data_IF_556467032158
#
_entry.id   IF_556467032158
#
_cell.length_a   1.000
_cell.length_b   1.000
_cell.length_c   1.000
_cell.angle_alpha   90.00
_cell.angle_beta   90.00
_cell.angle_gamma   90.00
#
_symmetry.space_group_name_H-M   'P 1'
#
loop_
_entity.id
_entity.type
_entity.pdbx_description
1 polymer ?
#
# COMPACT_ATOMS: atom_id res chain seq x y z
N UNK A 1 6.70 3.55 8.13
CA UNK A 1 8.53 4.11 8.38
C UNK A 1 9.50 4.10 8.13
N UNK A 2 9.69 2.87 7.32
CA UNK A 2 10.72 2.69 6.24
C UNK A 2 10.48 2.43 5.38
N UNK A 3 9.66 2.00 4.39
CA UNK A 3 9.62 1.80 3.21
C UNK A 3 8.80 2.90 2.87
N UNK A 4 7.93 2.94 3.29
CA UNK A 4 6.55 4.50 2.86
C UNK A 4 5.87 3.66 2.20
N UNK A 5 5.63 2.10 2.07
CA UNK A 5 4.56 1.17 1.72
C UNK A 5 2.85 1.80 2.22
N UNK A 6 1.88 1.70 1.43
CA UNK A 6 0.80 2.16 1.75
C UNK A 6 -0.60 1.00 1.35
N UNK A 7 -1.36 0.46 2.02
CA UNK A 7 -2.38 -0.40 2.21
C UNK A 7 -3.35 0.77 2.10
N UNK A 8 -4.41 0.69 0.95
CA UNK A 8 -6.02 0.93 1.36
C UNK A 8 -7.06 0.32 1.05
N UNK A 9 -8.20 0.54 1.33
CA UNK A 9 -9.69 -0.23 1.10
C UNK A 9 -10.83 0.47 0.64
N UNK A 10 -11.26 0.42 -0.61
CA UNK A 10 -12.48 1.67 -0.02
C UNK A 10 -13.79 0.52 0.60
N UNK A 11 -14.25 1.56 1.57
CA UNK A 11 -15.47 0.73 2.63
C UNK A 11 -16.67 1.39 2.40
N UNK A 12 -17.73 0.96 2.21
CA UNK A 12 -19.02 1.59 2.24
C UNK A 12 -19.36 1.95 3.84
N UNK A 13 -18.76 1.07 4.87
CA UNK A 13 -19.26 1.43 6.00
C UNK A 13 -17.92 1.35 6.83
N UNK A 14 -17.30 1.68 7.92
CA UNK A 14 -16.39 1.84 8.57
C UNK A 14 -16.40 0.84 9.97
N UNK A 15 -16.64 -0.85 9.46
CA UNK A 15 -17.23 -1.41 10.92
C UNK A 15 -16.05 -2.23 11.23
N UNK A 16 -15.81 -2.73 12.41
CA UNK A 16 -14.80 -3.05 13.57
C UNK A 16 -14.36 -4.46 12.82
N UNK A 17 -15.14 -5.54 11.92
CA UNK A 17 -15.03 -6.32 11.58
C UNK A 17 -14.04 -6.25 9.62
N UNK A 18 -14.66 -5.19 9.36
CA UNK A 18 -13.88 -4.86 7.84
C UNK A 18 -12.75 -4.12 8.17
N UNK A 19 -11.84 -3.48 9.64
CA UNK A 19 -10.41 -2.85 10.16
C UNK A 19 -10.16 -4.75 10.35
N UNK A 20 -10.60 -5.43 11.10
CA UNK A 20 -10.21 -6.52 11.25
C UNK A 20 -9.50 -7.03 9.97
N UNK A 21 -10.65 -7.43 9.31
CA UNK A 21 -10.69 -8.19 8.08
C UNK A 21 -9.40 -7.54 7.44
N UNK A 22 -9.02 -6.79 7.08
CA UNK A 22 -8.64 -5.82 6.54
C UNK A 22 -7.17 -5.69 6.93
N UNK A 23 -6.44 -5.30 8.32
CA UNK A 23 -5.41 -6.06 9.17
C UNK A 23 -4.93 -7.58 8.47
N UNK A 24 -5.24 -8.59 8.79
CA UNK A 24 -5.29 -9.77 8.25
C UNK A 24 -4.96 -9.92 7.07
N UNK A 25 -5.96 -9.47 6.02
CA UNK A 25 -5.70 -9.56 4.70
C UNK A 25 -4.82 -8.87 3.63
N UNK A 26 -5.05 -7.69 4.28
CA UNK A 26 -3.54 -6.78 3.34
C UNK A 26 -2.10 -6.45 4.15
N UNK A 27 -2.33 -7.25 5.49
CA UNK A 27 -1.12 -6.86 6.52
C UNK A 27 -0.16 -8.30 6.66
N UNK A 28 -1.50 -8.72 7.33
CA UNK A 28 -0.99 -10.22 7.90
C UNK A 28 -0.44 -11.24 6.74
N UNK A 29 -1.39 -11.37 6.00
CA UNK A 29 -1.34 -12.36 5.22
C UNK A 29 -0.27 -11.93 4.12
N UNK A 30 -0.13 -10.85 3.89
CA UNK A 30 0.97 -10.23 2.61
C UNK A 30 2.65 -9.96 3.31
N UNK A 31 3.00 -9.27 4.13
CA UNK A 31 4.20 -8.93 4.86
C UNK A 31 4.66 -9.81 6.11
N UNK A 32 3.58 -10.76 6.39
CA UNK A 32 3.95 -11.36 7.55
C UNK A 32 3.40 -10.70 9.10
N UNK A 33 3.12 -11.41 9.87
CA UNK A 33 3.09 -10.56 11.18
C UNK A 33 3.91 -9.78 11.72
N UNK A 34 3.58 -7.90 12.15
CA UNK A 34 4.02 -7.04 12.41
C UNK A 34 4.53 -7.39 13.71
N UNK A 35 5.58 -6.46 14.23
CA UNK A 35 5.67 -6.51 15.71
C UNK A 35 4.54 -5.52 16.57
N UNK A 36 4.14 -4.39 15.66
CA UNK A 36 3.67 -3.44 16.23
C UNK A 36 2.74 -2.77 15.40
N UNK A 37 1.62 -2.69 15.78
CA UNK A 37 0.58 -1.55 14.59
C UNK A 37 0.46 -0.80 15.63
N UNK A 38 0.17 0.81 15.34
CA UNK A 38 0.06 1.97 15.76
C UNK A 38 -1.16 2.15 14.73
N UNK A 39 -2.44 3.02 16.12
CA UNK A 39 -3.59 3.37 15.22
C UNK A 39 -3.57 4.72 16.26
N UNK A 40 -4.78 5.28 15.80
CA UNK A 40 -5.44 6.50 16.79
C UNK A 40 -6.20 6.10 17.87
N UNK A 41 -6.64 6.51 18.38
CA UNK A 41 -8.09 6.43 19.71
C UNK A 41 -9.44 6.45 19.12
N UNK A 42 -9.19 6.09 17.70
CA UNK A 42 -10.70 5.76 16.80
C UNK A 42 -11.28 4.44 17.47
N UNK A 43 -13.13 4.41 17.70
CA UNK A 43 -13.78 3.60 18.13
C UNK A 43 -13.13 2.29 17.08
N UNK A 44 -13.42 2.49 15.88
CA UNK A 44 -13.18 1.71 15.07
C UNK A 44 -11.80 0.89 15.03
N UNK A 45 -10.93 1.22 15.76
CA UNK A 45 -9.82 0.38 16.34
C UNK A 45 -9.52 0.23 17.61
N UNK A 46 -10.34 0.39 18.36
CA UNK A 46 -10.45 0.31 19.81
C UNK A 46 -11.60 -0.90 20.51
N UNK A 47 -11.36 -2.02 20.06
CA UNK A 47 -12.95 -2.95 20.04
C UNK A 47 -12.40 -4.39 20.17
N UNK A 48 -13.19 -4.91 20.68
CA UNK A 48 -12.70 -6.38 21.40
C UNK A 48 -12.15 -7.02 19.98
N UNK A 49 -12.94 -6.88 18.49
CA UNK A 49 -12.35 -7.51 17.63
C UNK A 49 -11.20 -7.62 16.76
N UNK A 50 -10.79 -6.34 17.18
CA UNK A 50 -9.39 -6.23 16.99
C UNK A 50 -8.46 -6.49 17.72
N UNK A 51 -8.89 -6.24 19.11
CA UNK A 51 -8.28 -6.50 20.23
C UNK A 51 -7.57 -8.31 20.47
N UNK A 52 -8.67 -8.96 19.88
CA UNK A 52 -8.93 -10.42 19.52
C UNK A 52 -7.72 -11.12 18.58
N UNK A 53 -7.76 -9.66 17.47
CA UNK A 53 -7.12 -10.18 16.18
C UNK A 53 -5.05 -9.83 16.29
N UNK A 54 -5.09 -9.16 16.89
CA UNK A 54 -3.86 -8.47 17.22
C UNK A 54 -2.98 -9.30 18.48
N UNK A 55 -3.99 -9.87 19.46
CA UNK A 55 -3.66 -10.98 20.79
C UNK A 55 -3.05 -12.41 20.02
N UNK A 56 -3.98 -12.85 18.95
CA UNK A 56 -4.14 -14.06 18.38
C UNK A 56 -2.99 -13.76 17.81
N UNK A 57 -2.10 -12.67 16.82
CA UNK A 57 -0.99 -13.25 16.54
C UNK A 57 0.27 -12.29 16.89
N UNK A 58 -0.32 -12.25 18.68
CA UNK A 58 0.79 -11.77 19.05
C UNK A 58 1.81 -10.18 19.04
N UNK A 59 1.29 -9.30 18.00
CA UNK A 59 1.13 -7.77 17.13
C UNK A 59 0.51 -7.07 18.69
N UNK A 60 1.92 -6.27 18.98
CA UNK A 60 1.80 -5.20 19.80
C UNK A 60 0.83 -3.64 19.38
N UNK A 61 -0.26 -3.86 20.17
CA UNK A 61 -1.30 -2.65 19.51
C UNK A 61 -0.86 -1.14 20.39
N UNK A 62 -0.24 -0.53 20.06
CA UNK A 62 0.25 1.01 20.51
C UNK A 62 -1.02 1.62 19.85
N UNK A 63 -1.91 2.52 20.87
CA UNK A 63 -2.54 3.35 20.86
C UNK A 63 -1.91 4.65 21.14
N UNK A 64 -1.61 5.92 19.50
CA UNK A 64 -1.18 7.25 19.96
C UNK A 64 -2.62 7.50 20.70
N UNK A 65 -1.49 8.36 21.57
CA UNK A 65 -2.55 9.30 22.43
C UNK A 65 -2.37 10.84 21.40
N UNK A 66 -3.89 11.65 21.94
CA UNK A 66 -4.20 12.75 21.23
C UNK A 66 -2.83 13.54 20.66
N UNK A 67 -2.21 13.80 21.45
CA UNK A 67 -1.43 14.54 21.58
C UNK A 67 0.76 14.33 20.71
N UNK A 68 0.47 13.23 19.31
CA UNK A 68 1.79 12.56 18.99
C UNK A 68 1.72 13.21 17.72
N UNK A 69 1.53 14.29 16.98
CA UNK A 69 1.80 14.95 15.62
C UNK A 69 2.26 14.31 14.80
N UNK A 70 3.88 14.06 15.23
CA UNK A 70 4.91 13.32 14.21
C UNK A 70 3.82 11.95 13.94
N UNK A 71 3.24 10.82 14.19
CA UNK A 71 2.99 9.84 13.73
C UNK A 71 1.84 10.12 13.00
N UNK A 72 0.58 10.84 13.39
CA UNK A 72 -0.37 10.70 12.51
C UNK A 72 0.18 11.84 11.61
N UNK A 73 0.92 13.01 11.94
CA UNK A 73 1.21 13.73 10.52
C UNK A 73 1.76 12.88 8.99
N UNK A 74 2.54 11.60 9.70
CA UNK A 74 2.93 10.98 8.60
C UNK A 74 1.55 10.19 7.56
N UNK A 75 0.91 9.94 7.98
CA UNK A 75 -0.25 8.84 7.80
C UNK A 75 -0.93 10.12 6.98
N UNK A 76 -1.76 11.29 7.94
CA UNK A 76 -2.51 12.56 6.89
C UNK A 76 -1.35 13.06 5.93
N UNK A 77 -0.40 13.28 6.02
CA UNK A 77 0.34 14.00 4.55
C UNK A 77 0.63 12.51 3.75
N UNK A 78 0.09 11.66 3.49
CA UNK A 78 0.31 10.58 3.18
C UNK A 78 -1.24 10.06 2.03
N UNK A 79 -2.16 10.48 3.49
CA UNK A 79 -3.76 10.33 3.04
C UNK A 79 -3.76 11.65 1.84
N UNK A 80 -3.32 12.82 2.52
CA UNK A 80 -3.57 13.81 1.22
C UNK A 80 -2.78 13.55 -0.07
N UNK A 81 -1.46 13.10 -0.07
CA UNK A 81 -1.11 12.84 -1.42
C UNK A 81 -2.28 11.64 -1.96
N UNK A 82 -2.36 10.45 -1.52
CA UNK A 82 -3.46 10.27 -2.04
C UNK A 82 -4.93 10.65 -2.49
N UNK A 83 -4.86 11.15 -1.97
CA UNK A 83 -6.19 12.11 -2.20
C UNK A 83 -6.18 13.82 -3.38
N UNK A 84 -4.63 13.53 -3.97
CA UNK A 84 -4.31 14.43 -4.89
C UNK A 84 -4.19 13.34 -6.26
N UNK A 85 -3.48 12.55 -6.03
CA UNK A 85 -3.47 11.46 -7.46
C UNK A 85 -4.72 11.08 -7.53
N UNK A 86 -5.81 10.52 -6.78
CA UNK A 86 -7.27 10.30 -6.83
C UNK A 86 -8.01 11.48 -7.42
N UNK A 87 -7.80 12.28 -6.77
CA UNK A 87 -8.59 13.56 -7.62
C UNK A 87 -8.08 14.05 -9.29
N UNK A 88 -6.64 13.66 -9.41
CA UNK A 88 -6.37 14.15 -10.86
C UNK A 88 -6.34 12.79 -11.66
N UNK A 89 -6.61 11.35 -11.15
CA UNK A 89 -7.14 10.24 -11.44
C UNK A 89 -8.46 10.28 -12.13
N UNK A 90 -9.43 10.87 -11.22
CA UNK A 90 -10.92 10.78 -10.86
C UNK A 90 -11.39 12.20 -12.16
N UNK A 91 -10.56 12.84 -12.43
CA UNK A 91 -11.29 14.26 -12.91
C UNK A 91 -12.30 14.15 -13.08
N UNK A 92 -12.31 13.08 -14.56
CA UNK A 92 -13.43 12.54 -15.54
C UNK A 92 -14.50 11.82 -14.40
N UNK A 93 -14.11 11.58 -13.72
CA UNK A 93 -15.78 9.95 -13.31
C UNK A 93 -15.18 9.81 -11.93
N UNK A 94 -15.56 11.09 -10.72
CA UNK A 94 -15.25 11.26 -9.52
C UNK A 94 -15.98 10.25 -8.72
N UNK A 95 -17.75 9.90 -9.17
CA UNK A 95 -18.27 9.10 -8.46
C UNK A 95 -17.65 7.59 -8.58
N UNK A 96 -16.60 6.68 -9.74
CA UNK A 96 -15.79 5.69 -9.63
C UNK A 96 -14.66 5.97 -8.37
N UNK A 97 -14.17 6.80 -7.76
CA UNK A 97 -13.34 6.90 -7.16
C UNK A 97 -12.83 5.54 -6.59
N UNK A 98 -13.45 4.65 -5.68
CA UNK A 98 -13.29 3.53 -5.34
C UNK A 98 -13.07 2.56 -6.25
N UNK A 99 -13.29 2.39 -7.47
CA UNK A 99 -12.35 1.52 -8.71
C UNK A 99 -11.19 1.98 -8.81
N UNK A 100 -10.51 3.20 -8.63
CA UNK A 100 -8.96 3.85 -9.14
C UNK A 100 -8.34 3.20 -7.80
N UNK A 101 -9.04 2.94 -6.79
CA UNK A 101 -8.09 2.97 -5.48
C UNK A 101 -6.47 2.44 -5.95
N UNK A 102 -6.63 0.86 -6.81
CA UNK A 102 -5.33 0.14 -7.18
C UNK A 102 -4.34 0.91 -7.68
N UNK A 103 -5.12 1.73 -9.33
CA UNK A 103 -4.47 2.29 -10.07
C UNK A 103 -3.86 3.70 -8.91
N UNK A 104 -4.21 4.26 -8.02
CA UNK A 104 -3.47 5.20 -7.23
C UNK A 104 -2.84 5.22 -6.48
N UNK A 105 -3.11 3.76 -5.47
CA UNK A 105 -2.11 2.49 -4.89
C UNK A 105 -0.54 2.46 -5.44
N UNK A 106 -0.99 2.03 -6.98
CA UNK A 106 0.49 1.89 -7.64
C UNK A 106 1.14 2.61 -8.29
N UNK A 107 0.55 3.61 -8.32
CA UNK A 107 1.30 5.04 -9.07
C UNK A 107 2.03 5.32 -7.98
N UNK A 108 1.53 5.39 -6.00
CA UNK A 108 2.30 5.37 -5.44
C UNK A 108 3.37 5.21 -4.96
N UNK A 109 3.04 3.49 -4.91
CA UNK A 109 3.96 3.08 -4.48
C UNK A 109 5.17 2.63 -5.82
N UNK A 110 5.01 2.76 -7.09
CA UNK A 110 6.01 3.52 -8.02
C UNK A 110 7.04 4.39 -8.24
N UNK A 111 6.38 5.78 -7.63
CA UNK A 111 6.71 7.05 -7.37
C UNK A 111 7.81 6.63 -6.53
N UNK A 112 8.68 7.56 -6.93
CA UNK A 112 10.40 7.88 -5.80
C UNK A 112 10.26 9.28 -4.61
N UNK A 113 10.37 8.76 -3.43
CA UNK A 113 9.81 9.79 -2.36
C UNK A 113 10.89 10.71 -2.32
N UNK A 114 10.94 12.02 -2.16
CA UNK A 114 11.87 12.92 -2.37
C UNK A 114 12.49 12.44 -0.82
N UNK A 115 12.10 12.04 0.25
CA UNK A 115 12.31 11.72 1.22
C UNK A 115 13.59 10.31 1.41
N UNK A 116 13.32 9.65 0.63
CA UNK A 116 14.06 8.34 0.54
C UNK A 116 15.04 8.10 -0.54
N UNK A 117 14.87 9.15 -1.52
CA UNK A 117 15.14 8.85 -3.58
C UNK A 117 14.88 7.84 -3.64
N UNK A 118 14.50 6.84 -2.70
CA UNK A 118 13.73 5.40 -3.77
C UNK A 118 12.53 5.19 -3.66
N UNK A 119 11.22 4.24 -4.47
CA UNK A 119 9.57 4.22 -4.57
C UNK A 119 9.25 3.43 -3.18
N UNK A 120 8.19 2.93 -2.72
CA UNK A 120 7.84 2.49 -1.91
C UNK A 120 8.06 0.65 -2.07
N UNK A 121 7.94 0.32 -3.58
CA UNK A 121 8.17 -0.67 -4.18
C UNK A 121 9.55 -1.41 -4.36
N UNK A 122 10.72 -0.14 -4.85
CA UNK A 122 11.76 -0.55 -4.49
C UNK A 122 12.22 -1.27 -3.09
N UNK A 123 11.50 -0.14 -2.00
CA UNK A 123 12.15 -0.19 -0.58
C UNK A 123 11.51 -1.62 0.18
N UNK A 124 10.10 -2.05 -0.52
CA UNK A 124 9.51 -3.59 -0.06
C UNK A 124 10.29 -5.05 -0.56
N UNK A 125 10.41 -4.77 -2.15
CA UNK A 125 10.89 -5.84 -2.74
C UNK A 125 12.35 -5.47 -3.42
N UNK A 126 13.17 -4.81 -3.05
CA UNK A 126 14.75 -4.76 -3.43
C UNK A 126 14.86 -4.27 -4.91
N UNK A 127 13.56 -4.23 -5.80
CA UNK A 127 13.36 -4.09 -7.11
C UNK A 127 12.84 -3.35 -7.65
N UNK A 128 13.13 -2.72 -8.90
CA UNK A 128 12.08 -1.21 -9.36
C UNK A 128 10.60 -2.25 -10.11
N UNK A 129 9.74 -1.43 -9.72
CA UNK A 129 8.29 -2.22 -10.55
C UNK A 129 8.32 -1.77 -12.00
N UNK A 130 7.65 -2.84 -13.06
CA UNK A 130 8.29 -2.88 -14.39
C UNK A 130 7.03 -2.33 -14.78
N UNK A 131 7.01 -0.76 -15.22
CA UNK A 131 6.21 0.07 -15.77
C UNK A 131 5.55 -0.32 -16.80
N UNK A 132 3.86 0.03 -17.28
CA UNK A 132 3.28 -0.60 -18.51
C UNK A 132 4.33 0.10 -19.73
N UNK A 133 4.69 1.29 -19.59
CA UNK A 133 5.50 2.04 -20.57
C UNK A 133 6.66 1.53 -21.17
N UNK A 134 7.36 0.29 -20.08
CA UNK A 134 8.17 -0.07 -20.70
C UNK A 134 7.96 -1.14 -21.82
N UNK A 135 6.62 -1.78 -21.84
CA UNK A 135 6.86 -1.97 -23.16
C UNK A 135 6.51 -1.62 -24.21
N UNK A 136 6.14 -0.13 -24.12
CA UNK A 136 5.32 0.65 -25.44
C UNK A 136 7.08 0.85 -25.92
N UNK A 137 7.82 1.55 -25.00
CA UNK A 137 9.69 1.65 -24.82
C UNK A 137 10.23 0.95 -23.91
N UNK A 138 10.79 -0.11 -25.27
CA UNK A 138 11.15 -1.12 -24.55
C UNK A 138 12.52 -1.16 -23.63
N UNK A 139 12.65 -0.98 -22.15
CA UNK A 139 14.29 -1.06 -21.77
C UNK A 139 14.45 -2.10 -21.42
N UNK A 140 15.88 -2.22 -21.40
CA UNK A 140 17.13 -3.54 -21.24
C UNK A 140 16.54 -4.55 -20.35
N UNK A 141 15.85 -4.25 -19.30
CA UNK A 141 15.28 -5.65 -18.69
C UNK A 141 14.24 -6.43 -19.32
N UNK A 142 13.13 -5.52 -20.35
CA UNK A 142 12.17 -5.88 -21.07
C UNK A 142 12.46 -6.89 -22.28
N UNK A 143 13.40 -6.42 -22.86
CA UNK A 143 14.17 -6.86 -24.00
C UNK A 143 15.09 -8.05 -23.85
N UNK A 144 15.48 -8.46 -22.51
CA UNK A 144 16.15 -9.72 -22.14
C UNK A 144 15.50 -10.67 -21.83
N UNK A 145 14.19 -10.39 -21.47
CA UNK A 145 13.19 -11.75 -21.07
C UNK A 145 12.36 -11.93 -22.62
N UNK A 146 12.07 -11.07 -23.28
CA UNK A 146 11.76 -11.46 -24.45
C UNK A 146 12.49 -12.27 -25.29
N UNK A 147 13.62 -12.14 -25.29
CA UNK A 147 14.72 -13.45 -26.40
C UNK A 147 15.26 -14.17 -25.38
N UNK A 148 14.79 -14.33 -24.11
CA UNK A 148 14.88 -15.64 -23.42
C UNK A 148 13.46 -16.54 -23.53
N UNK A 149 12.46 -15.90 -23.86
CA UNK A 149 11.08 -16.70 -24.28
C UNK A 149 11.25 -17.16 -25.57
N UNK A 150 12.03 -16.28 -26.41
CA UNK A 150 12.23 -16.95 -27.83
C UNK A 150 13.11 -18.06 -27.94
N UNK A 151 14.36 -18.05 -27.42
CA UNK A 151 15.41 -19.10 -27.33
C UNK A 151 14.93 -20.87 -26.77
N UNK A 152 13.73 -20.53 -26.06
CA UNK A 152 12.95 -21.32 -25.41
C UNK A 152 12.33 -22.03 -26.62
N UNK A 153 11.69 -21.21 -26.58
CA UNK A 153 10.91 -21.66 -28.06
C UNK A 153 11.25 -22.19 -29.49
N UNK A 154 12.54 -22.22 -29.29
CA UNK A 154 13.10 -22.89 -30.75
C UNK A 154 13.71 -23.88 -30.02
N UNK A 155 13.59 -24.63 -29.31
CA UNK A 155 14.26 -25.76 -28.78
C UNK A 155 13.41 -26.81 -28.78
N UNK A 156 11.86 -26.57 -28.85
CA UNK A 156 11.01 -27.94 -28.67
C UNK A 156 10.78 -27.98 -30.64
#
# INVERSE_FOLDING_TARGET
YLTKWVEARPLKTTSMDEVARFIYERIVTRFGCPLEIVTNQGSHFINEVVEALVNKFSIKHKKATTYKPSTNGQVERTNFVLCQILAKDAALQVHKWDKRIHATLWAYRATSKSATGYSPFQLAYGIDPVLPIEFDIPTVRVMKNERMDESDSVKE
#
